data_IF_029030021763
#
_entry.id   IF_029030021763
#
_cell.length_a   1.000
_cell.length_b   1.000
_cell.length_c   1.000
_cell.angle_alpha   90.00
_cell.angle_beta   90.00
_cell.angle_gamma   90.00
#
_symmetry.space_group_name_H-M   'P 1'
#
loop_
_entity.id
_entity.type
_entity.pdbx_description
1 polymer ?
#
# COMPACT_ATOMS: atom_id res chain seq x y z
N UNK A 1 -8.99 -11.00 7.25
CA UNK A 1 -8.93 -9.73 6.83
C UNK A 1 -8.80 -8.93 8.03
N UNK A 2 -8.27 -7.42 8.21
CA UNK A 2 -8.63 -7.02 9.36
C UNK A 2 -9.34 -5.79 9.13
N UNK A 3 -10.23 -5.70 9.46
CA UNK A 3 -11.01 -4.60 9.93
C UNK A 3 -10.85 -3.80 11.16
N UNK A 4 -10.92 -2.55 10.97
CA UNK A 4 -10.58 -1.96 12.06
C UNK A 4 -9.41 -1.04 11.67
N UNK A 5 -9.61 0.06 12.70
CA UNK A 5 -8.29 1.30 13.37
C UNK A 5 -7.89 0.35 14.51
N UNK A 6 -7.07 -0.68 13.96
CA UNK A 6 -5.88 -1.77 14.67
C UNK A 6 -4.85 -1.76 14.15
N UNK A 7 -4.05 -0.54 13.70
CA UNK A 7 -2.21 0.21 13.57
C UNK A 7 -1.77 -0.48 14.22
N UNK A 8 -1.76 -1.67 14.76
CA UNK A 8 -0.85 -2.73 15.13
C UNK A 8 -0.02 -3.67 14.04
N UNK A 9 -0.06 -3.23 12.89
CA UNK A 9 1.20 -4.00 12.39
C UNK A 9 2.33 -4.25 13.06
N UNK A 10 2.60 -5.69 13.20
CA UNK A 10 3.97 -5.56 14.49
C UNK A 10 4.81 -5.19 13.31
N UNK A 11 5.44 -4.85 13.81
CA UNK A 11 7.04 -3.84 13.54
C UNK A 11 7.70 -4.58 14.32
N UNK A 12 8.31 -5.85 13.78
CA UNK A 12 8.84 -6.82 14.22
C UNK A 12 10.45 -6.15 13.77
N UNK A 13 10.93 -5.30 14.89
CA UNK A 13 12.72 -4.91 14.91
C UNK A 13 13.78 -6.23 14.35
N UNK A 14 14.46 -5.80 13.23
CA UNK A 14 15.57 -7.03 12.91
C UNK A 14 15.09 -8.53 13.99
N UNK A 15 14.60 -9.43 13.38
CA UNK A 15 14.61 -10.48 14.11
C UNK A 15 13.75 -11.48 13.26
N UNK A 16 14.48 -12.33 12.72
CA UNK A 16 13.33 -13.38 11.68
C UNK A 16 11.93 -13.89 12.54
N UNK A 17 11.11 -14.21 11.39
CA UNK A 17 10.19 -14.86 11.19
C UNK A 17 9.20 -14.00 11.52
N UNK A 18 7.93 -14.11 10.44
CA UNK A 18 6.86 -13.39 10.83
C UNK A 18 5.94 -14.00 9.37
N UNK A 19 4.74 -14.33 10.07
CA UNK A 19 3.43 -14.72 9.94
C UNK A 19 2.33 -14.00 10.18
N UNK A 20 1.83 -13.62 8.58
CA UNK A 20 0.42 -12.90 8.51
C UNK A 20 0.52 -11.79 7.85
N UNK A 21 0.95 -10.98 8.49
CA UNK A 21 1.18 -9.95 7.03
C UNK A 21 2.94 -9.15 7.34
N UNK A 22 3.68 -9.29 6.55
CA UNK A 22 5.09 -8.86 6.73
C UNK A 22 5.45 -7.74 6.35
N UNK A 23 5.31 -6.79 7.36
CA UNK A 23 6.01 -5.38 7.03
C UNK A 23 7.19 -5.42 7.66
N UNK A 24 7.95 -5.26 6.61
CA UNK A 24 9.66 -4.77 7.03
C UNK A 24 10.10 -3.41 6.95
N UNK A 25 10.12 -2.70 8.70
CA UNK A 25 10.77 -1.73 8.40
C UNK A 25 11.99 -1.65 8.73
N UNK A 26 13.01 -1.61 7.95
CA UNK A 26 14.96 -1.62 8.25
C UNK A 26 14.68 -0.13 8.41
N UNK A 27 14.77 0.29 9.66
CA UNK A 27 15.34 1.23 10.30
C UNK A 27 16.89 1.05 10.68
N UNK A 28 17.56 -0.08 10.25
CA UNK A 28 18.93 -0.03 9.92
C UNK A 28 19.39 0.55 8.43
N UNK A 29 18.70 0.81 7.76
CA UNK A 29 19.26 0.88 5.98
C UNK A 29 18.32 2.49 5.73
N UNK A 30 17.56 3.08 6.74
CA UNK A 30 17.16 4.06 6.66
C UNK A 30 15.61 4.56 5.67
N UNK A 31 15.12 3.39 5.91
CA UNK A 31 13.53 3.58 5.09
C UNK A 31 12.35 3.37 5.96
N UNK A 32 11.62 3.90 5.85
CA UNK A 32 10.15 3.80 6.85
C UNK A 32 9.35 4.00 6.18
N UNK A 33 7.82 2.82 6.40
CA UNK A 33 6.44 3.01 6.52
C UNK A 33 6.19 4.23 7.40
N UNK A 34 5.98 5.50 6.42
CA UNK A 34 6.25 7.26 7.39
C UNK A 34 4.34 7.48 7.84
N UNK A 35 3.72 6.39 6.82
CA UNK A 35 2.17 6.74 7.19
C UNK A 35 1.59 5.49 6.69
N UNK A 36 0.44 4.90 7.19
CA UNK A 36 -1.04 4.57 6.87
C UNK A 36 -1.75 4.96 7.22
N UNK A 37 -2.68 6.00 6.07
CA UNK A 37 -3.72 6.48 6.43
C UNK A 37 -4.82 6.51 6.98
N UNK A 38 -5.89 7.07 7.25
CA UNK A 38 -7.43 6.68 8.03
C UNK A 38 -8.20 5.57 7.05
N UNK A 39 -8.70 4.96 7.54
CA UNK A 39 -9.93 4.19 6.62
C UNK A 39 -9.56 2.85 5.92
N UNK A 40 -7.79 2.73 6.01
CA UNK A 40 -7.45 1.70 5.05
C UNK A 40 -7.64 0.47 4.99
N UNK A 41 -7.98 -0.40 4.01
CA UNK A 41 -7.87 -1.72 3.89
C UNK A 41 -6.74 -2.92 3.85
N UNK A 42 -6.43 -3.75 4.29
CA UNK A 42 -5.33 -4.43 4.40
C UNK A 42 -5.88 -5.90 4.34
N UNK A 43 -5.14 -6.51 3.36
CA UNK A 43 -5.47 -7.55 3.09
C UNK A 43 -4.47 -8.89 3.44
N UNK A 44 -4.74 -10.48 3.44
CA UNK A 44 -3.83 -10.90 4.04
C UNK A 44 -2.77 -11.06 3.57
N UNK A 45 -1.42 -11.61 3.88
CA UNK A 45 -0.39 -11.73 2.80
C UNK A 45 0.08 -10.67 2.59
N UNK A 46 0.14 -9.62 2.81
CA UNK A 46 0.68 -8.14 1.86
C UNK A 46 2.49 -8.09 2.86
N UNK A 47 3.02 -7.75 1.76
CA UNK A 47 4.52 -7.63 2.18
C UNK A 47 4.72 -5.64 1.51
N UNK A 48 5.70 -5.28 2.22
CA UNK A 48 6.23 -4.08 2.57
C UNK A 48 7.40 -3.82 2.96
N UNK A 49 8.19 -3.48 1.85
CA UNK A 49 9.46 -3.09 1.45
C UNK A 49 10.23 -1.94 1.36
N UNK A 50 10.45 -1.36 2.54
CA UNK A 50 11.49 -0.17 2.53
C UNK A 50 13.12 -0.12 2.10
N UNK A 51 13.65 -1.11 1.70
CA UNK A 51 14.91 -1.15 1.12
C UNK A 51 14.88 -2.81 0.31
N UNK A 52 15.70 -2.70 -0.46
CA UNK A 52 16.49 -3.97 -1.21
C UNK A 52 17.19 -4.60 -0.66
N UNK A 53 17.51 -4.50 0.52
CA UNK A 53 18.39 -5.69 1.78
C UNK A 53 19.91 -4.81 1.31
N UNK A 54 20.23 -5.39 -0.08
CA UNK A 54 21.80 -5.33 -0.98
C UNK A 54 21.76 -3.99 -1.24
N UNK A 55 22.73 -3.59 -1.54
CA UNK A 55 23.47 -2.73 -2.33
C UNK A 55 23.52 -2.84 -4.16
N UNK A 56 22.97 -2.36 -4.34
CA UNK A 56 22.80 -1.82 -6.43
C UNK A 56 24.10 -0.99 -6.43
N UNK A 57 25.12 -1.09 -6.78
CA UNK A 57 26.34 0.00 -7.16
C UNK A 57 26.36 0.49 -9.21
N UNK A 58 26.53 1.76 -9.39
CA UNK A 58 27.00 1.88 -10.22
C UNK A 58 28.39 1.66 -10.61
N UNK A 59 28.08 1.26 -12.27
CA UNK A 59 29.26 0.52 -12.85
C UNK A 59 30.42 1.19 -13.23
N UNK A 60 30.42 2.86 -13.25
CA UNK A 60 31.04 4.03 -13.61
C UNK A 60 31.23 4.68 -12.69
N UNK A 61 30.89 5.11 -11.33
CA UNK A 61 31.20 6.09 -10.29
C UNK A 61 31.49 4.76 -8.91
N UNK A 62 30.94 3.48 -9.03
CA UNK A 62 31.29 2.42 -7.72
C UNK A 62 29.89 2.71 -6.55
N UNK A 63 29.18 3.83 -6.72
CA UNK A 63 28.64 4.40 -5.47
C UNK A 63 26.80 3.51 -5.95
N UNK A 64 26.74 3.58 -4.21
CA UNK A 64 25.29 2.81 -4.14
C UNK A 64 24.34 3.92 -5.47
N UNK A 65 23.14 3.07 -5.58
CA UNK A 65 22.09 3.78 -6.32
C UNK A 65 20.52 3.21 -5.65
N UNK A 66 20.35 2.37 -5.21
CA UNK A 66 19.66 2.02 -4.22
C UNK A 66 19.12 2.41 -3.09
N UNK A 67 19.69 3.40 -2.73
CA UNK A 67 18.93 4.01 -0.99
C UNK A 67 17.69 3.27 -0.73
N UNK A 68 17.90 2.98 0.32
CA UNK A 68 16.44 2.56 0.81
C UNK A 68 15.39 4.17 0.68
N UNK A 69 14.17 4.13 0.97
CA UNK A 69 13.13 4.96 0.74
C UNK A 69 11.45 4.49 1.20
N UNK A 70 11.08 5.90 1.36
CA UNK A 70 9.73 5.51 2.62
C UNK A 70 8.41 5.17 1.74
N UNK A 71 7.52 4.24 2.57
CA UNK A 71 6.31 4.08 1.36
C UNK A 71 5.55 4.54 2.34
N UNK A 72 4.09 5.27 1.69
CA UNK A 72 3.64 6.65 1.97
C UNK A 72 2.07 5.67 1.55
N UNK A 73 0.83 5.05 2.47
CA UNK A 73 -0.25 4.89 2.06
C UNK A 73 -0.96 6.01 2.47
N UNK A 74 -1.98 6.70 1.37
CA UNK A 74 -2.98 7.92 2.21
C UNK A 74 -3.79 7.15 2.62
N UNK A 75 -5.18 8.25 2.82
CA UNK A 75 -6.45 7.65 3.57
C UNK A 75 -7.54 6.99 2.60
N UNK A 76 -8.16 5.82 2.84
CA UNK A 76 -9.10 4.95 2.03
C UNK A 76 -8.16 4.66 1.02
N UNK A 77 -6.90 3.31 1.31
CA UNK A 77 -5.80 2.92 0.77
C UNK A 77 -6.65 1.23 0.90
N UNK A 78 -7.15 1.10 -0.42
CA UNK A 78 -7.25 -0.61 -0.03
C UNK A 78 -6.44 -1.74 -0.90
N UNK A 79 -5.21 -2.50 -0.15
CA UNK A 79 -4.39 -3.40 -0.77
C UNK A 79 -4.93 -4.65 -0.51
N UNK A 80 -5.12 -5.34 -1.69
CA UNK A 80 -5.34 -6.72 -1.96
C UNK A 80 -4.62 -7.63 -1.32
N UNK A 81 -5.20 -9.17 -1.67
CA UNK A 81 -4.20 -9.89 -1.38
C UNK A 81 -3.41 -10.63 -2.06
N UNK A 82 -2.04 -10.81 -1.35
CA UNK A 82 -0.77 -10.86 -1.55
C UNK A 82 0.06 -9.71 -2.01
N UNK A 83 -0.48 -8.67 -2.36
CA UNK A 83 0.26 -7.47 -2.84
C UNK A 83 1.72 -7.03 -2.67
N UNK A 84 2.49 -6.88 -2.95
CA UNK A 84 4.01 -6.50 -2.44
C UNK A 84 4.12 -4.90 -2.85
N UNK A 85 4.21 -4.44 -1.99
CA UNK A 85 4.69 -3.07 -2.01
C UNK A 85 5.99 -2.28 -1.68
N UNK A 86 6.53 -1.77 -2.84
CA UNK A 86 8.25 -1.57 -2.71
C UNK A 86 8.65 -0.27 -2.42
N UNK A 87 9.21 0.61 -1.78
CA UNK A 87 10.25 1.52 -1.61
C UNK A 87 10.33 2.49 -2.09
N UNK A 88 9.59 4.02 -1.72
CA UNK A 88 9.10 4.66 -2.59
C UNK A 88 8.06 4.62 -3.11
N UNK A 89 7.26 4.06 -3.38
CA UNK A 89 5.91 3.90 -3.44
C UNK A 89 5.26 4.90 -2.41
N UNK A 90 3.96 5.96 -3.62
CA UNK A 90 3.55 6.49 -3.05
C UNK A 90 2.02 6.38 -3.13
N UNK A 91 0.74 6.03 -2.46
CA UNK A 91 -0.43 5.72 -2.98
C UNK A 91 -1.16 7.07 -2.00
N UNK A 92 -2.05 7.86 -3.57
CA UNK A 92 -2.55 9.17 -3.28
C UNK A 92 -3.87 8.76 -1.91
N UNK A 93 -4.05 9.40 -1.03
CA UNK A 93 -5.79 9.69 -0.56
C UNK A 93 -6.80 9.54 -1.34
N UNK A 94 -7.92 9.03 -0.80
CA UNK A 94 -9.07 9.33 -1.80
C UNK A 94 -9.26 8.28 -2.47
N UNK A 95 -9.64 7.08 -1.74
CA UNK A 95 -10.05 5.60 -2.41
C UNK A 95 -9.36 4.90 -3.78
N UNK A 96 -7.38 4.77 -2.98
CA UNK A 96 -6.61 3.78 -4.27
C UNK A 96 -7.04 2.29 -3.75
N UNK A 97 -7.03 1.70 -4.82
CA UNK A 97 -7.65 0.34 -4.41
C UNK A 97 -6.23 -0.53 -5.42
N UNK A 98 -5.16 -1.34 -4.57
CA UNK A 98 -4.27 -2.14 -5.13
C UNK A 98 -4.81 -3.40 -5.06
N UNK A 99 -4.93 -4.02 -6.82
CA UNK A 99 -5.64 -5.58 -7.25
C UNK A 99 -4.50 -6.46 -6.48
N UNK A 100 -5.31 -7.53 -6.12
CA UNK A 100 -4.71 -8.66 -5.63
C UNK A 100 -3.32 -9.23 -6.84
N UNK A 101 -2.31 -9.39 -5.93
CA UNK A 101 -1.30 -9.79 -6.32
C UNK A 101 0.02 -9.32 -6.97
N UNK A 102 -0.63 -7.56 -6.68
CA UNK A 102 0.08 -6.87 -7.42
C UNK A 102 1.73 -6.27 -7.35
N UNK A 103 2.80 -6.17 -7.91
CA UNK A 103 3.66 -5.39 -7.16
C UNK A 103 3.78 -4.00 -7.50
N UNK A 104 3.79 -3.26 -6.86
CA UNK A 104 3.59 -1.47 -6.17
C UNK A 104 5.14 -1.17 -6.24
N UNK A 105 5.48 -0.53 -7.29
CA UNK A 105 6.44 0.86 -6.93
C UNK A 105 6.70 1.83 -7.65
N UNK A 106 7.08 2.91 -7.18
CA UNK A 106 6.73 4.46 -7.76
C UNK A 106 5.87 5.05 -6.94
N UNK A 107 5.44 6.39 -8.02
CA UNK A 107 4.70 7.50 -7.17
C UNK A 107 3.66 7.83 -8.11
N UNK A 108 2.36 7.41 -7.29
CA UNK A 108 1.01 7.36 -7.85
C UNK A 108 0.42 8.89 -7.65
N UNK A 109 -0.43 9.68 -8.06
CA UNK A 109 -0.59 10.83 -8.11
C UNK A 109 -2.77 10.82 -8.31
N UNK A 110 -2.97 10.36 -9.13
CA UNK A 110 -4.07 10.00 -9.31
C UNK A 110 -5.55 9.12 -8.26
N UNK A 111 -6.42 9.93 -7.36
CA UNK A 111 -7.48 9.35 -6.65
C UNK A 111 -8.00 8.34 -6.96
N UNK A 112 -9.06 7.80 -6.41
CA UNK A 112 -10.36 7.28 -7.06
C UNK A 112 -9.70 5.90 -8.20
N UNK A 113 -8.35 5.28 -8.17
CA UNK A 113 -7.81 4.66 -9.18
C UNK A 113 -8.25 2.93 -8.47
N UNK A 114 -8.08 2.19 -9.74
CA UNK A 114 -7.63 0.63 -9.76
C UNK A 114 -5.99 0.68 -10.08
N UNK A 115 -4.86 -0.09 -9.12
CA UNK A 115 -3.96 0.04 -9.74
C UNK A 115 -3.65 -1.60 -9.50
N UNK A 116 -3.27 -2.60 -10.44
CA UNK A 116 -2.86 -3.29 -9.92
C UNK A 116 -1.97 -4.06 -11.41
N UNK A 117 -1.38 -5.27 -11.33
CA UNK A 117 -0.43 -5.76 -11.93
C UNK A 117 1.28 -5.99 -11.71
N UNK A 118 2.31 -6.43 -12.80
CA UNK A 118 3.56 -6.52 -12.15
C UNK A 118 4.15 -6.09 -13.66
N UNK A 119 5.06 -5.00 -13.42
CA UNK A 119 4.60 -3.92 -12.42
C UNK A 119 3.79 -3.26 -12.34
N UNK A 120 2.87 -2.91 -11.26
CA UNK A 120 1.81 -2.38 -11.20
C UNK A 120 1.23 -1.18 -11.70
N UNK A 121 -0.21 -0.96 -12.75
CA UNK A 121 -0.23 0.22 -13.21
C UNK A 121 -1.80 0.53 -13.26
N UNK A 122 -2.52 2.25 -13.26
CA UNK A 122 -3.82 2.28 -13.07
C UNK A 122 -4.13 1.89 -14.40
N UNK A 123 -5.59 0.98 -13.97
CA UNK A 123 -6.03 0.04 -15.17
C UNK A 123 -7.53 0.74 -15.24
N UNK A 124 -7.83 1.55 -14.18
CA UNK A 124 -9.32 2.08 -14.00
C UNK A 124 -9.04 3.26 -12.84
N UNK A 125 -9.97 4.27 -13.34
CA UNK A 125 -10.10 5.74 -12.85
C UNK A 125 -11.53 5.80 -12.66
N UNK A 126 -11.99 6.64 -11.62
CA UNK A 126 -13.31 7.53 -10.80
C UNK A 126 -14.44 6.16 -10.37
N UNK A 127 -13.23 5.52 -9.34
CA UNK A 127 -13.99 4.41 -8.51
C UNK A 127 -14.21 4.92 -7.29
N UNK A 128 -14.99 4.25 -6.35
CA UNK A 128 -15.29 4.13 -4.86
C UNK A 128 -15.01 2.69 -4.78
N UNK A 129 -14.47 2.21 -3.06
CA UNK A 129 -14.37 1.45 -2.86
C UNK A 129 -15.45 1.24 -1.32
N UNK A 130 -16.22 -0.11 -0.89
CA UNK A 130 -16.82 0.39 0.58
C UNK A 130 -16.75 -1.16 1.28
N UNK A 131 -17.08 -0.91 2.62
CA UNK A 131 -16.95 -2.45 3.31
C UNK A 131 -18.04 -3.04 2.96
N UNK A 132 -19.29 -2.82 2.65
CA UNK A 132 -20.52 -2.98 2.43
C UNK A 132 -20.40 -4.00 1.27
N UNK A 133 -20.53 -5.25 1.38
CA UNK A 133 -21.03 -5.72 0.20
C UNK A 133 -22.42 -5.52 -0.36
N UNK A 134 -22.65 -4.93 -1.78
CA UNK A 134 -23.69 -4.95 -2.34
C UNK A 134 -24.25 -6.28 -2.73
N UNK A 135 -25.16 -6.38 -1.81
CA UNK A 135 -26.51 -7.51 -2.43
C UNK A 135 -26.92 -7.34 -3.61
N UNK A 136 -26.93 -8.34 -4.42
CA UNK A 136 -26.66 -8.51 -5.76
C UNK A 136 -28.52 -7.75 -6.46
N UNK A 137 -28.64 -7.82 -5.71
CA UNK A 137 -30.34 -7.35 -5.65
C UNK A 137 -31.08 -5.81 -5.89
N UNK A 138 -29.89 -4.78 -5.69
CA UNK A 138 -30.19 -3.43 -5.64
C UNK A 138 -29.25 -2.62 -6.10
N UNK A 139 -29.69 -1.73 -7.08
CA UNK A 139 -29.02 -0.71 -7.92
C UNK A 139 -28.99 0.44 -7.12
N UNK A 140 -27.88 0.40 -6.19
CA UNK A 140 -27.56 1.62 -5.53
C UNK A 140 -27.06 2.48 -6.08
N UNK A 141 -27.11 3.64 -6.82
CA UNK A 141 -26.80 5.07 -6.88
C UNK A 141 -26.46 5.27 -5.31
N UNK A 142 -25.07 4.50 -4.96
CA UNK A 142 -24.39 5.49 -4.10
C UNK A 142 -24.21 6.85 -4.22
N UNK A 143 -25.50 7.72 -4.31
CA UNK A 143 -25.29 8.87 -3.75
C UNK A 143 -24.00 9.46 -2.81
N UNK A 144 -22.56 9.89 -2.91
CA UNK A 144 -21.61 10.10 -2.74
C UNK A 144 -21.80 11.65 -2.14
N UNK A 145 -22.59 11.59 -1.06
CA UNK A 145 -23.07 12.93 -0.30
C UNK A 145 -21.92 13.25 1.01
N UNK A 146 -21.34 14.10 0.54
CA UNK A 146 -21.17 15.00 1.97
C UNK A 146 -20.59 14.19 2.78
N UNK A 147 -18.92 14.39 3.30
CA UNK A 147 -17.93 14.18 4.32
C UNK A 147 -18.47 15.28 4.96
N UNK A 148 -18.61 15.08 6.41
CA UNK A 148 -19.22 16.08 7.58
C UNK A 148 -17.93 15.08 8.97
N UNK A 149 -17.26 16.10 9.51
CA UNK A 149 -16.26 15.79 10.13
C UNK A 149 -16.66 14.68 11.31
N UNK A 150 -15.81 14.03 11.91
CA UNK A 150 -15.57 13.85 13.44
C UNK A 150 -13.83 13.10 13.11
#
# INVERSE_FOLDING_TARGET
MCEGNNNSVQWKRCGCECYKTKACCDECCGGDIHNIGNGCLLSNNIELHTSDYHSILDIKSTTRINSAKNIHLGDRVWIGLRSIILKGTNLPNNDTIVGAGSIVTGHFNNTNTVITGNPAKIIKSGVIWTHKKSNHRINYIIKVTSWEHF
#
